data_IF_146048160091
#
_entry.id   IF_146048160091
#
_cell.length_a   1.000
_cell.length_b   1.000
_cell.length_c   1.000
_cell.angle_alpha   90.00
_cell.angle_beta   90.00
_cell.angle_gamma   90.00
#
_symmetry.space_group_name_H-M   'P 1'
#
loop_
_entity.id
_entity.type
_entity.pdbx_description
1 polymer ?
#
# COMPACT_ATOMS: atom_id res chain seq x y z
N UNK A 1 11.45 9.90 5.86
CA UNK A 1 10.54 10.66 6.58
C UNK A 1 9.34 9.99 6.76
N UNK A 2 8.39 9.50 5.49
CA UNK A 2 7.32 8.56 6.38
C UNK A 2 7.12 7.86 8.00
N UNK A 3 7.65 7.16 7.76
CA UNK A 3 7.92 6.68 9.25
C UNK A 3 8.08 7.44 10.60
N UNK A 4 8.81 8.63 10.41
CA UNK A 4 9.24 9.81 11.55
C UNK A 4 7.96 10.29 11.75
N UNK A 5 7.03 10.74 10.53
CA UNK A 5 5.74 11.42 10.66
C UNK A 5 4.95 10.51 11.28
N UNK A 6 4.70 9.80 10.97
CA UNK A 6 4.17 8.27 11.75
C UNK A 6 4.42 8.14 13.03
N UNK A 7 4.75 8.04 13.54
CA UNK A 7 5.95 7.78 14.81
C UNK A 7 5.44 9.59 15.54
N UNK A 8 5.26 10.81 15.02
CA UNK A 8 5.10 11.62 15.76
C UNK A 8 3.32 11.85 15.14
N UNK A 9 2.97 11.69 14.86
CA UNK A 9 1.03 11.43 14.80
C UNK A 9 0.65 10.56 15.94
N UNK A 10 1.48 9.12 15.70
CA UNK A 10 0.64 8.31 16.85
C UNK A 10 1.21 8.25 18.03
N UNK A 11 2.15 9.10 18.31
CA UNK A 11 2.88 9.86 19.70
C UNK A 11 3.55 8.36 19.83
N UNK A 12 4.44 7.38 19.29
CA UNK A 12 5.02 6.36 19.67
C UNK A 12 6.51 6.61 19.09
N UNK A 13 7.44 5.76 19.80
CA UNK A 13 8.80 5.52 19.25
C UNK A 13 8.94 5.43 17.90
N UNK A 14 9.80 5.72 17.30
CA UNK A 14 10.46 5.27 15.21
C UNK A 14 10.20 3.87 15.51
N UNK A 15 11.01 3.47 16.24
CA UNK A 15 11.23 1.63 16.48
C UNK A 15 9.58 0.67 16.06
N UNK A 16 8.48 1.32 17.11
CA UNK A 16 7.27 0.81 17.19
C UNK A 16 6.33 1.22 15.44
N UNK A 17 6.74 2.37 14.92
CA UNK A 17 6.24 2.98 14.11
C UNK A 17 6.63 2.22 12.51
N UNK A 18 7.89 2.10 12.73
CA UNK A 18 8.91 1.27 11.79
C UNK A 18 8.68 -0.26 11.76
N UNK A 19 8.06 -0.96 12.98
CA UNK A 19 7.57 -2.22 12.80
C UNK A 19 6.13 -2.51 12.54
N UNK A 20 5.25 -1.43 12.21
CA UNK A 20 4.05 -1.60 12.08
C UNK A 20 3.81 -1.05 10.40
N UNK A 21 4.94 0.00 10.07
CA UNK A 21 5.28 -0.07 8.74
C UNK A 21 5.59 -0.95 7.80
N UNK A 22 6.65 -1.62 8.71
CA UNK A 22 6.62 -3.40 7.74
C UNK A 22 6.19 -4.47 7.60
N UNK A 23 5.20 -4.14 8.75
CA UNK A 23 4.09 -5.69 9.02
C UNK A 23 3.29 -5.36 8.32
N UNK A 24 2.53 -3.71 7.61
CA UNK A 24 2.02 -3.69 6.76
C UNK A 24 2.32 -3.64 5.24
N UNK A 25 3.60 -3.62 4.80
CA UNK A 25 3.95 -4.00 3.74
C UNK A 25 4.44 -5.57 3.71
N UNK A 26 4.26 -6.65 4.47
CA UNK A 26 4.82 -7.71 4.18
C UNK A 26 3.12 -8.46 4.10
N UNK A 27 2.10 -8.36 5.14
CA UNK A 27 0.73 -8.19 5.58
C UNK A 27 0.08 -8.36 3.64
N UNK A 28 0.26 -7.24 2.68
CA UNK A 28 -0.35 -6.91 1.90
C UNK A 28 0.68 -6.98 0.75
N UNK A 29 2.31 -7.22 0.71
CA UNK A 29 3.10 -7.41 -0.26
C UNK A 29 3.51 -6.31 -1.36
N UNK A 30 3.12 -5.17 -0.40
CA UNK A 30 3.37 -3.76 -1.28
C UNK A 30 4.58 -3.49 -2.29
N UNK A 31 5.69 -4.35 -1.32
CA UNK A 31 7.20 -4.29 -2.17
C UNK A 31 6.89 -4.29 -3.94
N UNK A 32 6.35 -5.71 -3.97
CA UNK A 32 5.91 -6.86 -4.99
C UNK A 32 4.64 -5.51 -6.12
N UNK A 33 3.68 -4.96 -5.27
CA UNK A 33 2.88 -3.94 -6.00
C UNK A 33 3.56 -3.01 -6.00
N UNK A 34 4.41 -2.04 -5.64
CA UNK A 34 5.55 -0.52 -6.08
C UNK A 34 6.29 -1.35 -7.15
N UNK A 35 7.11 -2.66 -7.36
CA UNK A 35 8.03 -3.16 -8.33
C UNK A 35 6.60 -2.92 -9.67
N UNK A 36 5.52 -3.35 -9.46
CA UNK A 36 4.33 -3.70 -10.75
C UNK A 36 4.01 -2.42 -11.03
N UNK A 37 3.50 -1.46 -10.32
CA UNK A 37 3.62 -0.01 -10.99
C UNK A 37 4.89 0.43 -11.62
N UNK A 38 5.94 0.25 -11.15
CA UNK A 38 7.15 0.92 -11.88
C UNK A 38 7.60 0.16 -13.34
N UNK A 39 7.16 -0.88 -12.96
CA UNK A 39 7.53 -2.21 -14.64
C UNK A 39 6.52 -2.09 -15.65
N UNK A 40 4.96 -1.71 -15.00
CA UNK A 40 3.65 -1.88 -16.44
C UNK A 40 3.55 -0.92 -17.00
N UNK A 41 3.20 -1.34 -18.43
CA UNK A 41 3.42 -0.15 -19.73
C UNK A 41 2.21 0.95 -19.50
N UNK A 42 2.75 2.18 -19.61
CA UNK A 42 1.92 3.02 -19.42
C UNK A 42 1.99 4.03 -20.64
N UNK A 43 1.27 3.30 -21.93
CA UNK A 43 1.78 4.07 -22.96
C UNK A 43 0.92 5.63 -22.54
N UNK A 44 1.72 6.45 -23.90
CA UNK A 44 0.48 8.21 -24.01
C UNK A 44 1.09 9.08 -22.99
N UNK A 45 0.93 10.16 -23.06
CA UNK A 45 1.72 11.36 -21.85
C UNK A 45 1.29 11.21 -20.71
N UNK A 46 0.49 10.54 -20.18
CA UNK A 46 -0.38 10.88 -19.40
C UNK A 46 0.24 9.52 -18.11
N UNK A 47 0.57 8.22 -18.93
CA UNK A 47 1.60 7.05 -18.14
C UNK A 47 2.48 7.64 -17.00
N UNK A 48 3.37 8.26 -17.18
CA UNK A 48 3.87 8.65 -16.15
C UNK A 48 3.51 9.43 -14.64
N UNK A 49 2.34 9.92 -14.93
CA UNK A 49 1.60 10.40 -14.16
C UNK A 49 0.93 9.79 -13.23
N UNK A 50 0.15 9.00 -14.03
CA UNK A 50 -0.36 7.44 -13.51
C UNK A 50 0.13 6.78 -12.90
N UNK A 51 1.34 6.37 -13.25
CA UNK A 51 2.29 5.35 -11.98
C UNK A 51 2.50 5.99 -10.94
N UNK A 52 2.72 7.61 -10.94
CA UNK A 52 3.41 8.51 -9.85
C UNK A 52 2.01 8.64 -8.48
N UNK A 53 1.00 8.73 -9.38
CA UNK A 53 -0.36 8.60 -8.23
C UNK A 53 -0.60 7.34 -7.86
N UNK A 54 -0.80 6.11 -8.80
CA UNK A 54 -0.64 4.85 -7.96
C UNK A 54 0.40 5.27 -6.73
N UNK A 55 1.63 5.18 -7.34
CA UNK A 55 2.77 4.51 -6.14
C UNK A 55 2.30 6.14 -4.92
N UNK A 56 1.92 6.90 -4.74
CA UNK A 56 1.23 8.09 -3.66
C UNK A 56 -0.44 7.19 -3.12
N UNK A 57 -0.93 6.82 -3.62
CA UNK A 57 -1.68 5.90 -2.68
C UNK A 57 -1.86 4.87 -2.56
N UNK A 58 -0.34 4.16 -2.88
CA UNK A 58 -0.12 2.90 -2.16
C UNK A 58 0.92 3.30 -0.77
N UNK A 59 1.73 4.21 -1.09
CA UNK A 59 2.13 5.06 0.22
C UNK A 59 1.25 5.48 1.30
N UNK A 60 0.09 6.46 0.57
CA UNK A 60 -1.36 6.74 1.49
C UNK A 60 -1.89 5.67 2.24
N UNK A 61 -2.16 4.63 1.48
CA UNK A 61 -2.81 3.50 2.25
C UNK A 61 -1.84 2.84 3.51
N UNK A 62 -0.37 2.55 3.03
CA UNK A 62 0.48 2.14 3.80
C UNK A 62 0.58 2.89 5.23
N UNK A 63 0.21 4.21 5.21
CA UNK A 63 0.66 5.16 6.39
C UNK A 63 -0.69 5.04 6.75
N UNK A 64 -1.97 4.82 6.73
CA UNK A 64 -3.19 4.92 7.29
C UNK A 64 -3.10 2.94 7.54
N UNK A 65 -3.13 1.98 7.29
CA UNK A 65 -2.94 0.84 8.36
C UNK A 65 -1.60 0.56 9.04
N UNK A 66 -0.99 1.34 8.74
CA UNK A 66 0.08 1.55 9.71
C UNK A 66 -0.21 2.58 11.07
N UNK A 67 -1.00 3.48 10.86
CA UNK A 67 -1.58 4.38 12.16
C UNK A 67 -2.95 3.58 12.66
N UNK A 68 -3.33 3.09 11.97
CA UNK A 68 -4.57 1.69 12.62
C UNK A 68 -3.96 0.86 13.41
N UNK A 69 -3.08 0.15 13.09
CA UNK A 69 -2.43 -0.78 13.62
C UNK A 69 -1.96 -0.67 14.75
N UNK A 70 -1.09 0.38 14.55
CA UNK A 70 -0.56 0.91 16.41
C UNK A 70 -1.93 1.83 17.03
N UNK A 71 -2.74 2.40 16.38
CA UNK A 71 -4.06 2.28 17.86
C UNK A 71 -4.56 0.90 17.78
N UNK A 72 -3.92 -0.21 17.58
CA UNK A 72 -5.08 -1.33 18.03
C UNK A 72 -6.50 -1.49 16.92
N UNK A 73 -6.79 -1.11 16.13
CA UNK A 73 -7.64 -1.50 15.12
C UNK A 73 -6.95 -2.04 14.08
N UNK A 74 -7.88 -2.80 13.31
CA UNK A 74 -7.67 -3.51 12.08
C UNK A 74 -8.37 -3.83 11.14
N UNK A 75 -8.01 -3.44 9.65
CA UNK A 75 -9.38 -3.90 8.77
C UNK A 75 -10.07 -5.95 9.14
N UNK A 76 -10.93 -5.45 8.49
CA UNK A 76 -11.96 -7.04 8.99
C UNK A 76 -10.70 -8.46 7.73
N UNK A 77 -10.86 -9.31 8.55
CA UNK A 77 -9.76 -10.24 8.36
C UNK A 77 -10.32 -11.16 6.89
N UNK A 78 -11.59 -10.85 6.38
CA UNK A 78 -11.83 -11.39 4.95
C UNK A 78 -11.28 -10.72 4.42
N UNK A 79 -12.09 -9.30 4.35
CA UNK A 79 -11.34 -7.88 3.50
C UNK A 79 -10.27 -7.88 3.29
N UNK A 80 -9.37 -8.17 4.54
CA UNK A 80 -7.72 -7.82 4.35
C UNK A 80 -7.49 -9.01 3.52
N UNK A 81 -7.66 -10.22 4.06
CA UNK A 81 -7.30 -11.43 2.77
C UNK A 81 -7.49 -11.32 1.32
N UNK A 82 -8.73 -10.93 0.89
CA UNK A 82 -8.69 -10.57 -0.41
C UNK A 82 -8.69 -9.83 -1.14
N UNK A 83 -7.73 -8.80 -0.23
CA UNK A 83 -7.50 -7.43 -1.05
C UNK A 83 -5.76 -8.06 -0.93
N UNK A 84 -5.07 -8.67 -0.36
CA UNK A 84 -3.47 -9.24 -0.12
C UNK A 84 -3.96 -10.07 -1.08
N UNK A 85 -4.68 -11.10 -1.81
CA UNK A 85 -4.95 -12.25 -3.22
C UNK A 85 -4.59 -11.09 -3.72
N UNK A 86 -5.56 -10.16 -4.18
CA UNK A 86 -5.84 -9.63 -5.35
C UNK A 86 -4.19 -8.33 -5.67
N UNK A 87 -3.58 -7.96 -4.65
CA UNK A 87 -2.27 -7.46 -4.63
C UNK A 87 -1.55 -8.41 -5.14
N UNK A 88 -1.50 -9.63 -4.65
CA UNK A 88 -0.64 -10.21 -5.49
C UNK A 88 -1.12 -10.87 -6.71
N UNK A 89 -1.98 -10.98 -7.29
CA UNK A 89 -2.55 -11.65 -8.24
C UNK A 89 -2.40 -10.29 -9.67
N UNK A 90 -2.25 -8.75 -8.87
CA UNK A 90 -1.75 -7.50 -9.86
C UNK A 90 -0.57 -7.44 -10.05
N UNK A 91 0.13 -7.74 -8.76
CA UNK A 91 1.88 -7.87 -9.42
C UNK A 91 2.45 -8.90 -10.19
N UNK A 92 1.64 -9.87 -10.31
CA UNK A 92 1.92 -11.05 -11.24
C UNK A 92 1.70 -10.56 -13.03
N UNK A 93 0.65 -10.21 -13.05
CA UNK A 93 -0.46 -9.21 -14.23
C UNK A 93 0.18 -9.13 -15.02
N UNK A 94 1.49 -7.30 -14.51
CA UNK A 94 1.97 -6.62 -14.83
C UNK A 94 0.90 -5.74 -15.91
N UNK A 95 0.34 -5.48 -15.37
CA UNK A 95 -0.57 -4.57 -16.02
C UNK A 95 -1.37 -3.68 -15.09
N UNK A 96 -1.18 -2.14 -15.59
CA UNK A 96 -1.87 -0.83 -15.21
C UNK A 96 -3.24 -1.22 -14.27
N UNK A 97 -3.84 -1.92 -15.44
CA UNK A 97 -5.28 -1.68 -14.93
C UNK A 97 -5.59 -2.65 -13.69
N UNK A 98 -5.01 -4.13 -13.69
CA UNK A 98 -5.26 -4.82 -12.09
C UNK A 98 -4.44 -4.08 -11.03
N UNK A 99 -3.19 -3.56 -11.60
CA UNK A 99 -1.97 -2.73 -10.21
C UNK A 99 -3.30 -1.60 -9.58
N UNK A 100 -3.99 -1.11 -10.49
CA UNK A 100 -5.06 0.17 -10.22
C UNK A 100 -6.49 -0.64 -9.34
N UNK A 101 -6.63 -1.59 -9.43
CA UNK A 101 -8.37 -2.69 -9.17
C UNK A 101 -7.22 -2.91 -7.65
N UNK A 102 -6.13 -3.33 -7.51
CA UNK A 102 -5.24 -3.80 -6.05
C UNK A 102 -5.17 -2.55 -5.16
N UNK A 103 -4.78 -0.96 -6.24
CA UNK A 103 -4.32 -0.24 -5.16
C UNK A 103 -5.91 0.66 -4.65
N UNK A 104 -7.19 0.28 -5.55
CA UNK A 104 -8.36 1.07 -4.84
C UNK A 104 -8.75 -0.43 -3.91
N UNK A 105 -8.44 -1.13 -3.82
CA UNK A 105 -8.72 -2.66 -2.60
C UNK A 105 -7.96 -2.38 -1.29
N UNK A 106 -6.86 -1.53 -1.47
CA UNK A 106 -5.83 -1.33 -0.24
C UNK A 106 -6.43 0.04 0.37
N UNK A 107 -6.77 1.14 -0.56
CA UNK A 107 -7.28 2.06 -0.24
C UNK A 107 -8.88 2.25 0.75
N UNK A 108 -9.75 1.16 0.18
CA UNK A 108 -10.96 0.82 0.92
C UNK A 108 -10.65 0.11 2.54
N UNK A 109 -9.69 -0.11 2.57
CA UNK A 109 -9.72 -1.09 3.81
C UNK A 109 -9.34 -0.09 5.27
N UNK A 110 -9.29 1.20 5.42
CA UNK A 110 -9.37 2.05 6.27
C UNK A 110 -10.17 3.23 6.25
#
# INVERSE_FOLDING_TARGET
>A
PAVVRLAGRAGVGAAAAAEAWSAVEQDFALDALRAAIAAAPAPGPFGPRARAALAEEVASAQARLAAQRLEGRRPDGSRANATAALVREAAAARDLAAVTVAVRGLAALG
#
